data_IF_581322631362
#
_entry.id   IF_581322631362
#
_cell.length_a   1.000
_cell.length_b   1.000
_cell.length_c   1.000
_cell.angle_alpha   90.00
_cell.angle_beta   90.00
_cell.angle_gamma   90.00
#
_symmetry.space_group_name_H-M   'P 1'
#
loop_
_entity.id
_entity.type
_entity.pdbx_description
1 polymer ?
#
# COMPACT_ATOMS: atom_id res chain seq x y z
N UNK A 1 -25.37 -4.83 0.24
CA UNK A 1 -24.40 -5.17 1.20
C UNK A 1 -24.28 -4.21 2.38
N UNK A 2 -25.18 -4.28 3.81
CA UNK A 2 -24.56 -2.73 5.12
C UNK A 2 -23.19 -2.58 5.17
N UNK A 3 -22.53 -3.97 5.26
CA UNK A 3 -21.09 -4.14 5.74
C UNK A 3 -19.93 -4.80 4.80
N UNK A 4 -18.57 -4.82 4.89
CA UNK A 4 -17.65 -5.35 4.01
C UNK A 4 -16.60 -6.00 4.80
N UNK A 5 -16.83 -7.59 5.12
CA UNK A 5 -15.82 -8.05 5.43
C UNK A 5 -14.26 -7.39 4.89
N UNK A 6 -12.85 -7.22 6.33
CA UNK A 6 -11.51 -7.04 5.72
C UNK A 6 -10.41 -7.75 6.24
N UNK A 7 -9.75 -8.52 6.02
CA UNK A 7 -8.68 -8.73 6.95
C UNK A 7 -7.76 -8.21 7.30
N UNK A 8 -7.41 -7.88 8.39
CA UNK A 8 -6.18 -6.90 8.86
C UNK A 8 -5.49 -7.62 9.64
N UNK A 9 -3.94 -7.67 9.85
CA UNK A 9 -2.99 -8.19 10.41
C UNK A 9 -3.26 -8.64 11.58
N UNK A 10 -2.64 -9.93 12.21
CA UNK A 10 -3.23 -11.09 13.24
C UNK A 10 -4.26 -11.60 13.48
N UNK A 11 -5.34 -12.04 12.41
CA UNK A 11 -6.29 -12.83 12.79
C UNK A 11 -7.57 -11.48 13.21
N UNK A 12 -7.53 -10.33 13.01
CA UNK A 12 -8.18 -9.74 12.90
C UNK A 12 -9.28 -9.48 11.77
N UNK A 13 -10.12 -8.73 11.82
CA UNK A 13 -11.00 -8.64 10.93
C UNK A 13 -11.91 -7.30 10.67
N UNK A 14 -11.53 -6.66 9.81
CA UNK A 14 -12.38 -5.17 10.05
C UNK A 14 -13.40 -5.13 9.20
N UNK A 15 -14.82 -4.49 9.62
CA UNK A 15 -16.17 -4.67 8.64
C UNK A 15 -16.32 -2.80 8.49
N UNK A 16 -16.25 -2.94 7.36
CA UNK A 16 -15.98 -0.91 7.08
C UNK A 16 -17.43 -1.00 5.79
N UNK A 17 -17.60 0.06 6.01
CA UNK A 17 -18.70 0.37 4.77
C UNK A 17 -18.15 0.44 3.40
N UNK A 18 -18.85 -0.02 2.24
CA UNK A 18 -18.56 -0.35 1.34
C UNK A 18 -18.28 1.03 0.31
N UNK A 19 -16.75 0.73 0.00
CA UNK A 19 -16.25 1.80 -0.82
C UNK A 19 -15.23 2.68 0.05
N UNK A 20 -15.27 2.51 1.33
CA UNK A 20 -14.72 3.39 2.33
C UNK A 20 -13.34 2.30 2.77
N UNK A 21 -12.23 2.44 2.18
CA UNK A 21 -11.32 1.61 2.96
C UNK A 21 -9.88 2.71 1.93
N UNK A 22 -8.81 2.29 2.26
CA UNK A 22 -7.55 3.24 2.62
C UNK A 22 -7.20 3.91 1.33
N UNK A 23 -7.33 3.23 -0.28
CA UNK A 23 -7.46 4.14 -1.54
C UNK A 23 -8.57 4.97 -1.55
N UNK A 24 -9.58 4.84 -1.16
CA UNK A 24 -10.55 6.07 -0.80
C UNK A 24 -10.18 7.52 0.20
N UNK A 25 -9.34 7.16 1.18
CA UNK A 25 -8.29 8.48 1.79
C UNK A 25 -7.41 8.63 0.96
N UNK A 26 -6.75 7.63 0.64
CA UNK A 26 -5.54 8.34 -0.22
C UNK A 26 -5.82 9.45 -1.20
N UNK A 27 -6.78 8.86 -2.33
CA UNK A 27 -7.54 9.58 -3.15
C UNK A 27 -8.10 11.12 -2.59
N UNK A 28 -8.89 10.94 -1.76
CA UNK A 28 -9.41 12.54 -1.09
C UNK A 28 -8.04 13.15 -1.17
N UNK A 29 -7.04 12.94 -0.54
CA UNK A 29 -5.79 13.57 -0.42
C UNK A 29 -4.98 13.87 -1.31
N UNK A 30 -4.87 13.07 -2.27
CA UNK A 30 -4.41 13.07 -3.67
C UNK A 30 -5.14 14.60 -4.44
N UNK A 31 -6.60 14.54 -4.54
CA UNK A 31 -7.36 15.48 -4.92
C UNK A 31 -7.48 16.73 -4.83
N UNK A 32 -7.03 16.67 -3.14
CA UNK A 32 -6.59 18.28 -2.14
C UNK A 32 -5.08 18.88 -3.01
N UNK A 33 -4.42 17.82 -2.84
CA UNK A 33 -3.18 18.58 -3.24
C UNK A 33 -2.61 18.34 -4.86
N UNK A 34 -3.23 17.99 -5.69
CA UNK A 34 -2.90 17.69 -7.10
C UNK A 34 -1.90 16.98 -7.63
N UNK A 35 -1.88 15.67 -6.48
CA UNK A 35 -1.24 14.42 -6.65
C UNK A 35 -1.38 13.40 -7.23
N UNK A 36 -0.96 13.18 -8.58
CA UNK A 36 -1.18 11.88 -9.28
C UNK A 36 -0.86 10.27 -8.92
N UNK A 37 -1.83 9.53 -9.24
CA UNK A 37 -1.02 7.74 -9.05
C UNK A 37 0.43 7.77 -9.37
N UNK A 38 0.82 8.05 -10.05
CA UNK A 38 2.11 8.12 -10.56
C UNK A 38 3.14 8.80 -9.25
N UNK A 39 3.07 9.43 -8.59
CA UNK A 39 3.49 10.52 -7.66
C UNK A 39 3.39 9.87 -6.56
N UNK A 40 2.53 8.70 -6.28
CA UNK A 40 1.93 8.06 -5.07
C UNK A 40 3.43 6.81 -4.83
N UNK A 41 3.83 6.23 -3.22
CA UNK A 41 4.63 5.86 -2.71
C UNK A 41 3.98 5.27 -2.17
N UNK A 42 3.41 3.92 -1.98
CA UNK A 42 3.03 2.78 -1.22
C UNK A 42 2.94 1.98 -0.76
N UNK A 43 2.99 1.36 0.78
CA UNK A 43 3.42 0.58 1.09
C UNK A 43 2.14 -0.54 2.31
N UNK A 44 2.44 -2.04 1.95
CA UNK A 44 1.48 -2.84 2.71
C UNK A 44 2.10 -4.27 2.86
N UNK A 45 1.09 -5.11 3.83
CA UNK A 45 1.09 -6.06 3.82
C UNK A 45 -0.06 -7.26 4.59
N UNK A 46 -1.38 -6.33 4.26
CA UNK A 46 -2.20 -7.11 4.95
C UNK A 46 -3.76 -6.61 3.65
N UNK A 47 -4.72 -7.51 3.82
CA UNK A 47 -5.81 -7.14 3.30
C UNK A 47 -6.32 -6.12 3.10
N UNK A 48 -6.40 -4.79 3.57
CA UNK A 48 -6.51 -3.89 3.95
C UNK A 48 -6.22 -2.73 3.07
N UNK A 49 -4.85 -3.07 2.84
CA UNK A 49 -4.08 -2.53 2.07
C UNK A 49 -3.89 -2.86 0.29
N UNK A 50 -4.65 -3.77 0.13
CA UNK A 50 -4.56 -4.50 -1.33
C UNK A 50 -5.22 -3.21 -2.11
N UNK A 51 -6.15 -2.23 -1.88
CA UNK A 51 -7.00 -1.24 -3.41
C UNK A 51 -5.72 -0.33 -3.02
N UNK A 52 -5.02 0.51 -2.15
CA UNK A 52 -4.15 1.30 -2.41
C UNK A 52 -2.39 0.74 -2.83
N UNK A 53 -2.12 -0.63 -2.65
CA UNK A 53 -1.19 -0.98 -3.48
C UNK A 53 -1.92 -0.85 -5.15
N UNK A 54 -2.98 -1.40 -5.35
CA UNK A 54 -3.10 -1.10 -6.69
C UNK A 54 -3.31 -0.03 -7.36
N UNK A 55 -3.79 1.21 -6.40
CA UNK A 55 -4.19 2.80 -6.84
C UNK A 55 -2.50 3.26 -7.11
N UNK A 56 -1.63 2.77 -6.62
CA UNK A 56 -0.39 3.30 -6.58
C UNK A 56 0.64 3.57 -7.87
N UNK A 57 0.98 4.44 -7.96
CA UNK A 57 2.17 4.30 -9.03
C UNK A 57 3.59 3.54 -8.44
N UNK A 58 3.80 3.85 -7.35
CA UNK A 58 5.05 2.76 -6.45
C UNK A 58 4.36 1.99 -5.51
N UNK A 59 3.88 0.96 -5.90
CA UNK A 59 3.66 0.28 -4.70
C UNK A 59 4.20 -1.50 -4.13
N UNK A 60 4.68 -1.08 -3.01
CA UNK A 60 5.99 -1.86 -2.44
C UNK A 60 4.39 -3.29 -1.29
N UNK A 61 4.66 -4.30 -1.42
CA UNK A 61 4.57 -5.22 -0.76
C UNK A 61 5.67 -5.50 0.27
N UNK A 62 5.34 -5.67 1.87
CA UNK A 62 6.55 -6.02 2.56
C UNK A 62 6.82 -7.83 2.38
N UNK A 63 8.08 -7.76 2.33
CA UNK A 63 8.56 -9.64 2.27
C UNK A 63 7.68 -10.19 2.95
N UNK A 64 6.95 -10.18 4.10
CA UNK A 64 5.96 -10.74 5.55
C UNK A 64 4.67 -10.81 4.77
N UNK A 65 4.70 -10.20 3.57
CA UNK A 65 3.16 -10.39 2.88
C UNK A 65 2.62 -11.28 2.76
N UNK A 66 1.26 -11.38 2.84
CA UNK A 66 0.73 -12.86 1.74
C UNK A 66 0.89 -12.51 0.42
N UNK A 67 1.04 -14.10 -0.18
CA UNK A 67 0.99 -13.76 -1.77
C UNK A 67 -0.11 -13.09 -2.51
N UNK A 68 -1.31 -13.09 -2.02
CA UNK A 68 -2.35 -12.06 -2.57
C UNK A 68 -2.45 -11.04 -2.49
N UNK A 69 -1.23 -10.80 -1.63
CA UNK A 69 -1.19 -8.81 -1.10
C UNK A 69 0.40 -8.48 -1.92
N UNK A 70 1.06 -9.46 -2.17
CA UNK A 70 2.14 -8.85 -3.14
C UNK A 70 1.69 -9.11 -4.21
N UNK A 71 0.87 -9.59 -5.18
CA UNK A 71 0.41 -9.61 -6.04
C UNK A 71 -0.39 -7.97 -6.63
N UNK A 72 -0.27 -7.91 -5.15
CA UNK A 72 -1.24 -6.59 -5.65
C UNK A 72 -0.62 -5.55 -6.19
N UNK A 73 0.82 -5.60 -5.30
CA UNK A 73 2.15 -4.31 -5.22
C UNK A 73 2.91 -4.94 -6.85
N UNK A 74 3.04 -3.55 -7.31
CA UNK A 74 4.41 -3.56 -8.16
C UNK A 74 5.62 -4.08 -8.10
N UNK A 75 6.33 -3.80 -6.96
CA UNK A 75 7.52 -4.24 -6.54
C UNK A 75 7.34 -4.79 -4.81
N UNK A 76 8.23 -5.33 -4.45
CA UNK A 76 8.64 -6.17 -3.21
C UNK A 76 9.31 -5.35 -2.20
N UNK A 77 9.37 -4.75 -1.11
CA UNK A 77 9.99 -4.04 0.10
C UNK A 77 10.89 -5.28 0.55
N UNK A 78 11.40 -5.24 1.33
CA UNK A 78 12.39 -5.86 2.52
C UNK A 78 11.21 -6.38 3.68
N UNK A 79 11.84 -7.12 4.24
CA UNK A 79 11.34 -7.05 5.58
C UNK A 79 10.95 -6.16 6.83
N UNK A 80 9.75 -6.50 7.32
CA UNK A 80 9.31 -5.44 8.33
C UNK A 80 10.19 -5.26 9.78
N UNK A 81 10.36 -5.92 9.93
CA UNK A 81 11.90 -6.33 10.66
C UNK A 81 13.40 -5.79 10.62
N UNK A 82 13.42 -5.66 9.23
CA UNK A 82 14.49 -5.29 8.08
C UNK A 82 14.69 -3.65 7.91
N UNK A 83 13.82 -3.09 8.49
CA UNK A 83 13.88 -1.86 8.45
C UNK A 83 13.27 -0.98 6.55
N UNK A 84 12.45 -2.14 6.05
CA UNK A 84 12.28 -2.13 4.28
C UNK A 84 11.52 -1.05 3.90
N UNK A 85 10.71 -0.38 4.66
CA UNK A 85 10.20 0.58 4.57
C UNK A 85 10.98 2.06 3.87
N UNK A 86 12.31 1.59 5.05
CA UNK A 86 13.22 2.82 5.53
C UNK A 86 14.20 2.71 4.13
N UNK A 87 14.27 1.48 3.23
CA UNK A 87 15.48 1.31 2.58
C UNK A 87 14.84 1.87 1.23
N UNK A 88 13.43 1.92 0.98
CA UNK A 88 12.81 1.94 0.07
C UNK A 88 13.20 3.84 0.31
N UNK A 89 12.20 4.19 1.17
CA UNK A 89 12.26 5.78 1.38
C UNK A 89 13.74 5.95 0.74
N UNK A 90 15.00 5.76 1.22
CA UNK A 90 16.43 5.75 1.03
C UNK A 90 16.79 5.76 -0.50
N UNK A 91 16.53 5.38 -1.64
CA UNK A 91 15.95 4.51 -2.61
C UNK A 91 15.56 6.10 -3.43
N UNK A 92 14.19 6.55 -2.49
CA UNK A 92 13.12 7.43 -3.24
C UNK A 92 14.31 9.03 -3.08
N UNK A 93 15.36 9.00 -2.12
CA UNK A 93 16.10 10.29 -1.88
C UNK A 93 17.60 10.03 -2.83
N UNK A 94 17.85 9.19 -2.71
CA UNK A 94 18.86 9.04 -3.95
C UNK A 94 18.61 8.66 -5.43
N UNK A 95 17.35 9.05 -5.50
CA UNK A 95 17.17 8.66 -6.96
C UNK A 95 17.38 7.30 -7.86
N UNK A 96 17.59 6.34 -6.79
CA UNK A 96 17.62 5.39 -7.00
C UNK A 96 16.52 3.80 -7.80
N UNK A 97 16.94 3.41 -8.51
CA UNK A 97 15.47 2.50 -9.23
C UNK A 97 14.23 1.64 -8.51
N UNK A 98 13.06 1.72 -8.58
CA UNK A 98 12.51 2.11 -9.72
C UNK A 98 11.90 3.71 -9.50
N UNK A 99 12.64 4.38 -8.78
CA UNK A 99 12.41 5.86 -8.98
C UNK A 99 13.42 6.66 -10.10
N UNK A 100 14.15 6.02 -10.84
CA UNK A 100 15.16 6.63 -12.11
C UNK A 100 14.41 7.51 -12.99
#
# INVERSE_FOLDING_TARGET
DIMVPVTTGHGSIDLIIPGVHKANGLRILQQRWGIENSDVVAFGDSGNDVEMLRQSGFSFAMANARPHIKAAARFEAPHNNEEGVLDVIEKVLNGEAPFN
#
